data_IF_712706260167
#
_entry.id   IF_712706260167
#
_cell.length_a   1.000
_cell.length_b   1.000
_cell.length_c   1.000
_cell.angle_alpha   90.00
_cell.angle_beta   90.00
_cell.angle_gamma   90.00
#
_symmetry.space_group_name_H-M   'P 1'
#
loop_
_entity.id
_entity.type
_entity.pdbx_description
1 polymer ?
#
# COMPACT_ATOMS: atom_id res chain seq x y z
N UNK A 1 -12.19 4.26 -9.74
CA UNK A 1 -11.71 3.81 -8.59
C UNK A 1 -11.44 2.41 -8.01
N UNK A 2 -10.44 1.63 -7.70
CA UNK A 2 -10.09 0.14 -7.50
C UNK A 2 -9.40 -0.20 -6.00
N UNK A 3 -9.39 -1.40 -5.75
CA UNK A 3 -8.55 -1.11 -5.18
C UNK A 3 -7.22 -2.28 -5.41
N UNK A 4 -6.57 -1.42 -5.67
CA UNK A 4 -5.10 -2.09 -6.40
C UNK A 4 -4.17 -2.83 -5.96
N UNK A 5 -3.98 -2.63 -4.45
CA UNK A 5 -3.26 -3.40 -3.33
C UNK A 5 -3.66 -3.64 -2.20
N UNK A 6 -3.68 -4.93 -1.92
CA UNK A 6 -3.57 -5.13 -0.23
C UNK A 6 -1.97 -5.47 -0.12
N UNK A 7 -1.74 -4.50 1.20
CA UNK A 7 -0.48 -4.48 1.29
C UNK A 7 -0.45 -5.17 2.66
N UNK A 8 0.36 -6.19 2.83
CA UNK A 8 0.68 -6.95 4.62
C UNK A 8 2.01 -6.40 5.15
N UNK A 9 1.99 -5.65 6.12
CA UNK A 9 3.40 -5.81 6.74
C UNK A 9 3.79 -6.67 7.19
N UNK A 10 5.22 -7.30 7.01
CA UNK A 10 5.70 -8.15 7.51
C UNK A 10 7.21 -8.22 8.67
N UNK A 11 7.58 -8.93 9.33
CA UNK A 11 8.14 -9.03 10.00
C UNK A 11 9.83 -9.51 9.13
N UNK A 12 9.55 -10.96 8.43
CA UNK A 12 10.72 -11.07 8.14
C UNK A 12 10.32 -11.54 6.24
N UNK A 13 10.42 -10.86 5.51
CA UNK A 13 10.20 -11.01 4.20
C UNK A 13 11.01 -12.12 3.51
N UNK A 14 11.63 -12.76 3.47
CA UNK A 14 11.85 -14.34 3.28
C UNK A 14 11.22 -15.47 3.60
N UNK A 15 11.08 -15.08 5.05
CA UNK A 15 10.05 -16.06 5.58
C UNK A 15 8.60 -16.00 4.64
N UNK A 16 8.06 -14.85 4.52
CA UNK A 16 7.17 -14.27 4.29
C UNK A 16 6.68 -14.66 2.70
N UNK A 17 7.53 -14.83 1.87
CA UNK A 17 7.83 -14.56 0.76
C UNK A 17 7.49 -16.10 0.55
N UNK A 18 8.31 -17.20 0.98
CA UNK A 18 8.10 -18.64 1.06
C UNK A 18 7.17 -18.60 1.32
N UNK A 19 5.96 -18.38 2.18
CA UNK A 19 4.64 -18.69 2.56
C UNK A 19 3.93 -18.52 1.64
N UNK A 20 4.04 -17.10 0.69
CA UNK A 20 2.99 -16.96 0.38
C UNK A 20 3.23 -17.56 -1.37
N UNK A 21 4.07 -17.79 -1.80
CA UNK A 21 4.39 -18.17 -2.81
C UNK A 21 4.53 -19.70 -2.68
N UNK A 22 4.94 -20.25 -1.59
CA UNK A 22 5.29 -22.08 -1.94
C UNK A 22 3.91 -22.65 -1.20
N UNK A 23 3.45 -22.02 0.01
CA UNK A 23 2.21 -22.74 0.43
C UNK A 23 1.00 -22.04 -0.11
N UNK A 24 1.13 -20.75 -0.33
CA UNK A 24 -0.77 -20.30 -0.77
C UNK A 24 -0.59 -20.36 -2.20
N UNK A 25 0.78 -20.94 -3.01
CA UNK A 25 1.17 -20.32 -4.44
C UNK A 25 0.75 -19.80 -5.22
N UNK A 26 0.73 -18.18 -4.63
CA UNK A 26 0.59 -17.10 -5.42
C UNK A 26 2.13 -16.89 -6.29
N UNK A 27 2.25 -16.58 -7.81
CA UNK A 27 2.92 -15.99 -8.58
C UNK A 27 3.54 -14.56 -8.18
N UNK A 28 4.92 -14.84 -7.91
CA UNK A 28 6.14 -13.89 -7.25
C UNK A 28 6.30 -13.22 -8.66
N UNK A 29 5.93 -11.70 -8.26
CA UNK A 29 5.78 -10.74 -9.76
C UNK A 29 7.50 -10.27 -9.68
N UNK A 30 7.83 -9.65 -7.95
CA UNK A 30 9.02 -8.79 -7.59
C UNK A 30 9.55 -9.34 -6.01
N UNK A 31 10.62 -8.84 -6.10
CA UNK A 31 11.34 -9.08 -4.85
C UNK A 31 12.56 -8.67 -4.40
N UNK A 32 12.19 -7.91 -3.07
CA UNK A 32 13.11 -7.11 -2.73
C UNK A 32 13.11 -7.12 -1.07
N UNK A 33 14.30 -6.55 -0.37
CA UNK A 33 14.15 -6.88 0.98
C UNK A 33 12.74 -6.44 1.81
N UNK A 34 12.69 -4.96 0.83
CA UNK A 34 11.84 -4.12 1.40
C UNK A 34 9.93 -4.41 1.04
N UNK A 35 10.17 -4.73 -0.29
CA UNK A 35 8.74 -4.58 -0.83
C UNK A 35 8.40 -6.08 -1.86
N UNK A 36 7.65 -6.25 -1.94
CA UNK A 36 7.24 -7.70 -2.73
C UNK A 36 6.25 -8.11 -2.92
N UNK A 37 5.99 -8.41 -4.52
CA UNK A 37 4.65 -8.53 -5.04
C UNK A 37 4.30 -9.46 -5.80
N UNK A 38 2.99 -10.18 -5.28
CA UNK A 38 2.58 -11.11 -5.80
C UNK A 38 1.62 -10.81 -6.80
N UNK A 39 1.47 -11.59 -7.88
CA UNK A 39 0.33 -11.52 -8.87
C UNK A 39 -0.65 -11.73 -8.81
N UNK A 40 -2.24 -11.31 -8.64
CA UNK A 40 -3.40 -12.63 -8.48
C UNK A 40 -4.26 -11.96 -9.81
N UNK A 41 -5.23 -12.63 -9.78
CA UNK A 41 -6.46 -11.79 -10.92
C UNK A 41 -6.82 -10.64 -10.77
N UNK A 42 -6.78 -9.95 -9.25
CA UNK A 42 -7.44 -8.97 -8.71
C UNK A 42 -6.04 -8.14 -8.31
N UNK A 43 -6.14 -7.64 -6.98
CA UNK A 43 -5.23 -6.58 -6.80
C UNK A 43 -4.11 -7.03 -6.24
N UNK A 44 -3.26 -6.46 -6.38
CA UNK A 44 -1.75 -6.89 -6.24
C UNK A 44 -1.32 -7.18 -4.90
N UNK A 45 -0.87 -8.19 -4.51
CA UNK A 45 -0.47 -8.45 -2.55
C UNK A 45 1.03 -8.63 -2.80
N UNK A 46 0.97 -6.92 -2.17
CA UNK A 46 2.34 -6.56 -1.73
C UNK A 46 2.95 -6.79 0.15
N UNK A 47 4.28 -7.29 0.33
CA UNK A 47 4.31 -7.51 1.14
C UNK A 47 5.00 -6.09 1.66
N UNK A 48 5.08 -5.62 2.93
CA UNK A 48 5.89 -4.41 3.14
C UNK A 48 6.80 -4.76 4.41
N UNK A 49 8.02 -4.67 4.54
CA UNK A 49 9.08 -4.81 5.90
C UNK A 49 9.12 -3.69 6.33
N UNK A 50 8.74 -3.79 7.43
CA UNK A 50 9.04 -2.29 8.50
C UNK A 50 11.04 -2.07 8.30
N UNK A 51 11.01 -0.55 8.44
CA UNK A 51 12.76 -0.32 8.22
C UNK A 51 13.16 -0.73 9.81
N UNK A 52 13.98 -1.12 9.83
CA UNK A 52 14.87 -1.40 10.79
C UNK A 52 15.17 -0.24 11.79
N UNK A 53 15.37 1.28 11.21
CA UNK A 53 15.89 2.44 11.85
C UNK A 53 15.11 3.24 12.22
N UNK A 54 13.75 2.54 12.88
CA UNK A 54 12.82 3.59 13.68
C UNK A 54 11.76 3.56 13.04
N UNK A 55 10.49 4.02 13.58
CA UNK A 55 9.27 4.03 13.20
C UNK A 55 9.18 5.19 11.89
N UNK A 56 8.39 4.80 11.02
CA UNK A 56 7.88 5.44 10.09
C UNK A 56 6.46 5.99 9.95
N UNK A 57 5.32 6.42 9.83
CA UNK A 57 3.89 6.52 9.97
C UNK A 57 3.55 5.06 8.38
N UNK A 58 4.62 5.29 7.16
CA UNK A 58 4.44 4.33 6.68
C UNK A 58 4.64 2.45 7.34
N UNK A 59 5.13 2.40 8.46
CA UNK A 59 5.33 1.67 9.06
C UNK A 59 4.25 0.78 10.07
N UNK A 60 3.86 -0.39 9.74
CA UNK A 60 2.83 -1.08 11.09
C UNK A 60 3.06 -2.11 11.52
N UNK A 61 2.43 -2.61 12.32
CA UNK A 61 3.02 -3.54 13.40
C UNK A 61 2.84 -4.69 12.16
N UNK A 62 3.68 -5.69 12.12
CA UNK A 62 3.76 -7.21 11.59
C UNK A 62 2.40 -7.19 11.67
N UNK A 63 1.62 -7.92 10.66
CA UNK A 63 0.33 -8.93 10.28
C UNK A 63 -0.32 -7.71 10.11
N UNK A 64 -0.31 -6.13 10.03
CA UNK A 64 -1.40 -5.28 9.64
C UNK A 64 -1.53 -5.27 8.14
N UNK A 65 -2.91 -4.96 7.76
CA UNK A 65 -2.36 -4.75 5.89
C UNK A 65 -3.06 -3.39 5.83
N UNK A 66 -3.06 -2.76 4.79
CA UNK A 66 -3.03 -1.25 4.56
C UNK A 66 -3.79 -1.98 2.82
N UNK A 67 -4.82 -1.17 2.96
CA UNK A 67 -5.62 -0.84 1.19
C UNK A 67 -5.31 0.01 0.48
N UNK A 68 -5.03 -0.15 -0.59
CA UNK A 68 -4.27 0.89 -1.67
C UNK A 68 -5.55 0.91 -2.58
N UNK A 69 -6.14 2.06 -3.30
CA UNK A 69 -6.74 2.57 -4.05
C UNK A 69 -6.00 3.38 -5.39
N UNK A 70 -6.97 2.65 -6.38
CA UNK A 70 -6.26 3.74 -7.37
C UNK A 70 -7.46 4.65 -7.75
N UNK A 71 -7.05 5.80 -8.39
CA UNK A 71 -8.11 7.13 -8.02
C UNK A 71 -8.02 7.68 -9.62
N UNK A 72 -8.70 7.53 -10.39
CA UNK A 72 -8.46 8.71 -11.97
C UNK A 72 -7.84 10.19 -11.78
N UNK A 73 -7.87 10.70 -10.36
CA UNK A 73 -7.26 11.95 -10.38
C UNK A 73 -7.06 12.05 -8.79
N UNK A 74 -6.19 12.02 -8.54
CA UNK A 74 -5.44 12.06 -6.99
C UNK A 74 -5.84 13.82 -6.39
N UNK A 75 -5.71 14.37 -6.97
CA UNK A 75 -5.63 16.24 -6.33
C UNK A 75 -6.77 16.31 -6.18
N UNK A 76 -7.98 15.62 -7.11
CA UNK A 76 -9.74 15.89 -7.02
C UNK A 76 -10.28 14.59 -5.47
N UNK A 77 -9.36 13.66 -5.51
CA UNK A 77 -10.01 12.85 -4.44
C UNK A 77 -9.09 13.28 -3.41
N UNK A 78 -8.02 13.99 -3.26
CA UNK A 78 -7.15 14.92 -1.65
C UNK A 78 -8.17 15.99 -1.93
N UNK A 79 -9.09 16.67 -2.50
CA UNK A 79 -9.67 17.69 -1.73
C UNK A 79 -11.25 17.32 -1.34
N UNK A 80 -11.45 15.93 -1.96
CA UNK A 80 -12.97 15.86 -1.65
C UNK A 80 -12.67 14.92 0.07
N UNK A 81 -11.56 14.51 0.10
CA UNK A 81 -11.03 14.12 1.87
C UNK A 81 -11.02 15.42 2.48
N UNK A 82 -10.13 16.09 2.14
CA UNK A 82 -10.27 17.44 2.69
C UNK A 82 -11.00 18.21 2.67
N UNK A 83 -12.56 18.18 2.15
CA UNK A 83 -13.61 18.64 2.42
C UNK A 83 -14.68 18.11 3.25
N UNK A 84 -14.51 16.88 3.14
CA UNK A 84 -14.93 15.70 3.90
C UNK A 84 -14.31 15.86 5.62
N UNK A 85 -13.10 16.13 6.21
CA UNK A 85 -12.49 16.37 6.98
C UNK A 85 -12.16 14.95 7.58
N UNK A 86 -11.67 14.59 6.58
CA UNK A 86 -10.98 13.17 6.56
C UNK A 86 -9.20 13.24 7.08
N UNK A 87 -9.23 12.60 7.75
CA UNK A 87 -7.86 12.81 9.01
C UNK A 87 -6.49 12.36 7.53
N UNK A 88 -5.53 13.17 7.22
CA UNK A 88 -4.68 13.28 6.09
C UNK A 88 -3.44 12.83 6.87
N UNK A 89 -3.02 11.34 6.54
CA UNK A 89 -1.63 11.06 7.48
C UNK A 89 -0.80 11.55 6.48
N UNK A 90 -0.38 11.66 4.99
CA UNK A 90 0.61 11.86 3.80
C UNK A 90 0.02 12.47 3.22
N UNK A 91 0.42 13.97 2.33
CA UNK A 91 -0.29 14.64 1.49
C UNK A 91 0.62 14.31 0.14
N UNK A 92 -0.08 14.62 -1.13
CA UNK A 92 0.00 13.39 -2.24
C UNK A 92 1.86 13.81 -2.41
N UNK A 93 2.46 12.63 -2.89
CA UNK A 93 3.63 13.15 -2.96
C UNK A 93 4.40 12.24 -3.95
N UNK A 94 4.77 12.33 -4.26
CA UNK A 94 5.85 10.95 -5.30
C UNK A 94 6.59 10.08 -5.05
N UNK A 95 6.19 8.93 -4.95
CA UNK A 95 6.98 8.01 -4.47
C UNK A 95 7.48 6.83 -5.69
N UNK A 96 8.65 6.51 -5.86
CA UNK A 96 8.81 6.05 -6.94
C UNK A 96 8.35 6.37 -8.06
N UNK A 97 8.33 7.40 -8.72
CA UNK A 97 7.66 8.07 -9.86
C UNK A 97 6.03 7.78 -10.16
N UNK A 98 5.36 7.50 -8.69
CA UNK A 98 4.18 7.38 -8.68
C UNK A 98 3.43 8.31 -7.13
N UNK A 99 2.53 9.48 -7.46
CA UNK A 99 1.73 9.84 -6.21
C UNK A 99 1.35 9.08 -5.75
N UNK A 100 1.14 9.40 -4.58
CA UNK A 100 0.67 9.19 -3.62
C UNK A 100 0.37 9.42 -2.09
N UNK A 101 -0.71 9.48 -1.49
CA UNK A 101 -1.12 10.11 -0.21
C UNK A 101 -2.04 9.24 0.39
N UNK A 102 -2.16 9.51 1.55
CA UNK A 102 -2.29 8.38 2.96
C UNK A 102 -3.67 9.10 3.57
N UNK A 103 -4.53 8.67 4.11
CA UNK A 103 -5.03 8.94 5.11
C UNK A 103 -6.12 7.61 6.44
N UNK A 104 -6.84 8.35 7.28
CA UNK A 104 -7.03 6.77 8.22
C UNK A 104 -8.87 7.53 8.23
N UNK A 105 -9.22 5.93 7.86
CA UNK A 105 -10.92 6.41 8.00
C UNK A 105 -11.39 6.60 9.30
N UNK A 106 -12.72 6.17 9.68
CA UNK A 106 -13.46 6.71 10.60
C UNK A 106 -12.97 5.52 12.18
N UNK A 107 -12.47 3.95 11.80
CA UNK A 107 -12.12 3.35 12.70
C UNK A 107 -10.79 3.32 12.95
N UNK A 108 -9.83 4.50 12.45
CA UNK A 108 -8.49 4.65 12.81
C UNK A 108 -7.51 3.57 11.40
N UNK A 109 -8.04 2.81 10.43
CA UNK A 109 -7.61 1.97 9.54
C UNK A 109 -6.62 2.80 8.59
N UNK A 110 -5.57 3.06 8.33
CA UNK A 110 -4.77 3.48 7.12
C UNK A 110 -4.54 3.12 5.94
N UNK A 111 -5.09 4.08 4.94
CA UNK A 111 -5.19 3.25 3.44
C UNK A 111 -4.71 4.40 2.90
N UNK A 112 -4.18 4.52 1.80
CA UNK A 112 -3.46 4.80 0.81
C UNK A 112 -4.24 4.90 -0.75
N UNK A 113 -4.15 6.53 -1.05
CA UNK A 113 -4.71 6.26 -2.84
C UNK A 113 -3.27 6.99 -3.61
N UNK A 114 -3.46 6.23 -5.00
CA UNK A 114 -3.06 6.75 -5.86
C UNK A 114 -3.24 6.61 -7.38
N UNK A 115 -3.04 7.80 -8.16
CA UNK A 115 -3.04 8.32 -9.08
C UNK A 115 -3.41 7.19 -10.25
N UNK A 116 -3.80 7.04 -10.79
CA UNK A 116 -4.26 5.51 -11.86
C UNK A 116 -2.90 5.98 -13.02
N UNK A 117 -2.24 5.18 -13.11
CA UNK A 117 -0.95 5.20 -13.86
C UNK A 117 -1.19 5.41 -14.97
N UNK A 118 -2.39 4.69 -15.83
CA UNK A 118 -2.37 4.84 -17.12
C UNK A 118 -2.94 6.02 -17.41
N UNK A 119 -2.94 7.15 -16.50
CA UNK A 119 -3.32 8.66 -16.90
C UNK A 119 -2.10 9.17 -16.81
N UNK A 120 -0.84 8.69 -16.35
CA UNK A 120 0.14 9.75 -15.87
C UNK A 120 1.26 9.93 -16.72
#
# INVERSE_FOLDING_TARGET
>A
MRVSYAIVFVSDMKRAVSFYRDVVGLPLRFESPGWTEFATDGATLALHANAPAGPDHDDLPPGSCRPGLSVPDLDAFHRRMAEANVQCLQEPKEVFGTRVAQYVDPDGLTFSAGGDRRGS
#
